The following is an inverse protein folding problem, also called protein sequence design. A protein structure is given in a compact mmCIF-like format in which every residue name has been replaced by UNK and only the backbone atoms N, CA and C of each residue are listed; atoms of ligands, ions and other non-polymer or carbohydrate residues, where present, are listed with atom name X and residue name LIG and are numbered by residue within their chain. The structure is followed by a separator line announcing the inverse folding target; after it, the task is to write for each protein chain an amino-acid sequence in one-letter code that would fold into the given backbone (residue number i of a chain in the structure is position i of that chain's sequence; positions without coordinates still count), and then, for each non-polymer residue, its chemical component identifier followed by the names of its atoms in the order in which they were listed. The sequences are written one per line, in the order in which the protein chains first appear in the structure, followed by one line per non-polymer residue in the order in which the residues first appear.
data_IF_255903804942
#
_entry.id   IF_255903804942
#
_cell.length_a   1.000
_cell.length_b   1.000
_cell.length_c   1.000
_cell.angle_alpha   90.00
_cell.angle_beta   90.00
_cell.angle_gamma   90.00
#
_symmetry.space_group_name_H-M   'P 1'
#
loop_
_entity.id
_entity.type
_entity.pdbx_description
1 polymer ?
#
# COMPACT_ATOMS: atom_id res chain seq x y z
N UNK A 1 33.14 16.28 -17.74
CA UNK A 1 32.25 15.53 -18.09
C UNK A 1 30.31 15.31 -17.66
N UNK A 2 29.55 15.69 -18.14
CA UNK A 2 28.64 16.48 -17.43
C UNK A 2 27.28 15.18 -17.68
N UNK A 3 26.68 14.76 -16.81
CA UNK A 3 25.81 13.79 -16.48
C UNK A 3 24.92 14.68 -17.44
N UNK A 4 23.98 14.18 -18.55
CA UNK A 4 22.81 14.46 -19.18
C UNK A 4 21.85 13.40 -18.54
N UNK A 5 20.80 14.06 -17.67
CA UNK A 5 19.73 13.59 -17.46
C UNK A 5 18.70 13.31 -17.99
N UNK A 6 18.63 12.11 -18.95
CA UNK A 6 17.02 12.63 -20.17
C UNK A 6 15.87 13.02 -19.76
N UNK A 7 15.22 14.17 -19.71
CA UNK A 7 13.67 14.18 -19.04
C UNK A 7 12.62 13.50 -20.03
N UNK A 8 12.37 11.68 -19.42
CA UNK A 8 11.33 11.83 -20.37
C UNK A 8 9.54 12.16 -19.68
N UNK A 9 8.75 12.11 -20.22
CA UNK A 9 7.54 12.32 -19.95
C UNK A 9 6.69 11.22 -19.86
N UNK A 10 6.47 10.65 -19.28
CA UNK A 10 5.75 9.75 -19.22
C UNK A 10 4.42 9.41 -19.99
N UNK A 11 3.36 10.53 -20.09
CA UNK A 11 2.52 10.73 -21.12
C UNK A 11 2.81 10.48 -22.43
N UNK A 12 4.11 10.21 -22.73
CA UNK A 12 4.39 10.00 -24.34
C UNK A 12 4.82 8.86 -24.74
N UNK A 13 4.75 7.79 -23.52
CA UNK A 13 4.33 6.33 -23.84
C UNK A 13 2.97 5.90 -24.10
N UNK A 14 1.94 6.70 -23.53
CA UNK A 14 0.55 6.73 -24.12
C UNK A 14 0.26 5.87 -25.23
N UNK A 15 0.92 6.05 -26.63
CA UNK A 15 0.26 5.81 -27.64
C UNK A 15 1.75 4.14 -27.84
N UNK A 16 2.62 3.73 -26.74
CA UNK A 16 3.42 2.09 -26.94
C UNK A 16 2.91 1.60 -25.62
N UNK A 17 1.27 1.38 -25.70
CA UNK A 17 0.84 0.51 -24.76
C UNK A 17 1.08 -0.93 -24.77
N UNK A 18 1.52 -1.51 -26.50
CA UNK A 18 1.61 -2.72 -26.59
C UNK A 18 3.12 -3.01 -26.36
N UNK A 19 3.97 -2.17 -26.33
CA UNK A 19 5.48 -2.36 -25.80
C UNK A 19 5.89 -2.38 -24.14
N UNK A 20 4.85 -1.54 -23.81
CA UNK A 20 4.92 -1.73 -22.41
C UNK A 20 4.39 -2.95 -21.90
N UNK A 21 3.12 -3.30 -22.64
CA UNK A 21 2.39 -4.94 -22.35
C UNK A 21 3.82 -6.10 -22.41
N UNK A 22 4.48 -5.69 -23.07
CA UNK A 22 5.42 -6.67 -23.76
C UNK A 22 6.71 -6.59 -22.76
N UNK A 23 7.12 -5.42 -21.96
CA UNK A 23 7.98 -5.79 -21.33
C UNK A 23 8.54 -6.27 -20.39
N UNK A 24 9.09 -6.90 -19.98
CA UNK A 24 9.66 -7.38 -18.27
C UNK A 24 10.19 -6.78 -17.28
N UNK A 25 10.33 -5.35 -17.70
CA UNK A 25 11.19 -4.44 -16.76
C UNK A 25 10.08 -4.06 -15.71
N UNK A 26 10.47 -4.31 -14.52
CA UNK A 26 9.02 -3.97 -13.20
C UNK A 26 8.88 -2.03 -13.14
N UNK A 27 9.37 -1.33 -13.90
CA UNK A 27 8.70 -0.29 -13.75
C UNK A 27 8.03 0.14 -14.75
N UNK A 28 7.87 -0.95 -15.35
CA UNK A 28 6.44 -0.18 -16.86
C UNK A 28 5.14 -0.86 -16.26
N UNK A 29 5.13 -1.31 -15.06
CA UNK A 29 3.64 -1.58 -14.56
C UNK A 29 3.57 -0.22 -13.52
N UNK A 30 4.29 0.01 -13.12
CA UNK A 30 4.65 1.43 -12.20
C UNK A 30 3.99 2.51 -13.37
N UNK A 31 4.57 2.66 -14.98
CA UNK A 31 4.15 3.71 -15.79
C UNK A 31 2.88 3.55 -16.20
N UNK A 32 2.30 2.16 -16.45
CA UNK A 32 1.51 1.68 -16.57
C UNK A 32 0.30 2.24 -15.93
N UNK A 33 0.57 1.77 -13.78
CA UNK A 33 -0.39 2.59 -12.92
C UNK A 33 -0.17 3.65 -13.06
N UNK A 34 0.42 4.54 -13.21
CA UNK A 34 0.48 6.28 -13.69
C UNK A 34 -0.31 6.97 -14.57
N UNK A 35 -0.50 6.12 -15.83
CA UNK A 35 -1.30 6.65 -16.78
C UNK A 35 -2.48 6.28 -16.85
N UNK A 36 -2.75 4.78 -16.23
CA UNK A 36 -4.29 4.83 -16.19
C UNK A 36 -4.86 5.25 -14.58
N UNK A 37 -4.30 5.85 -14.10
CA UNK A 37 -4.66 6.65 -12.43
C UNK A 37 -5.18 8.33 -13.20
N UNK A 38 -4.45 8.49 -14.16
CA UNK A 38 -4.66 10.01 -14.73
C UNK A 38 -5.98 9.44 -16.07
N UNK A 39 -6.06 8.24 -16.48
CA UNK A 39 -7.29 8.05 -17.31
C UNK A 39 -8.57 7.99 -16.83
N UNK A 40 -8.44 7.40 -15.45
CA UNK A 40 -9.81 6.70 -14.71
C UNK A 40 -10.14 7.90 -13.46
N UNK A 41 -9.14 8.92 -13.69
CA UNK A 41 -9.86 10.34 -13.04
C UNK A 41 -11.71 10.66 -12.76
N UNK A 42 -12.10 10.53 -11.55
CA UNK A 42 -13.71 10.54 -11.64
C UNK A 42 -14.38 8.88 -11.71
N UNK A 43 -13.56 7.73 -12.14
CA UNK A 43 -13.97 6.65 -12.71
C UNK A 43 -13.85 5.47 -11.78
N UNK A 44 -14.09 5.47 -10.61
CA UNK A 44 -13.52 4.64 -9.88
C UNK A 44 -13.68 2.93 -9.79
N UNK A 45 -14.81 2.63 -10.69
CA UNK A 45 -14.99 1.31 -10.83
C UNK A 45 -14.03 1.20 -11.84
N UNK A 46 -13.72 2.26 -13.16
CA UNK A 46 -12.84 1.84 -14.24
C UNK A 46 -11.38 1.42 -13.40
N UNK A 47 -11.20 2.50 -12.99
CA UNK A 47 -10.12 2.71 -11.33
C UNK A 47 -9.97 1.36 -11.12
N UNK A 48 -10.80 0.32 -10.36
CA UNK A 48 -10.64 -1.12 -9.54
C UNK A 48 -9.87 -1.96 -10.51
N UNK A 49 -10.91 -1.77 -12.03
CA UNK A 49 -10.56 -2.92 -13.05
C UNK A 49 -9.11 -2.89 -13.85
N UNK A 50 -8.88 -1.05 -13.48
CA UNK A 50 -7.12 -0.77 -14.21
C UNK A 50 -6.28 -2.07 -12.79
N UNK A 51 -6.38 -1.42 -11.53
CA UNK A 51 -5.84 -2.17 -10.54
C UNK A 51 -5.40 -3.33 -10.43
N UNK A 52 -6.46 -4.25 -11.04
CA UNK A 52 -7.07 -5.65 -11.13
C UNK A 52 -5.73 -6.25 -11.81
N UNK A 53 -5.74 -5.75 -13.13
CA UNK A 53 -5.18 -6.07 -14.32
C UNK A 53 -3.62 -6.22 -14.08
N UNK A 54 -3.46 -5.02 -13.68
CA UNK A 54 -2.11 -4.66 -13.54
C UNK A 54 -1.34 -5.25 -11.80
N UNK A 55 -2.06 -5.84 -11.07
CA UNK A 55 -1.87 -6.15 -10.04
C UNK A 55 -1.51 -7.89 -10.21
N UNK A 56 -2.66 -8.40 -11.30
CA UNK A 56 -2.35 -9.83 -12.21
C UNK A 56 -1.20 -9.74 -12.96
N UNK A 57 -0.99 -8.61 -13.89
CA UNK A 57 0.43 -8.67 -14.58
C UNK A 57 1.63 -8.78 -13.73
N UNK A 58 1.65 -8.12 -12.76
CA UNK A 58 2.76 -7.98 -11.81
C UNK A 58 3.01 -9.70 -10.98
N UNK A 59 2.17 -10.61 -10.82
CA UNK A 59 2.29 -11.58 -10.30
C UNK A 59 2.46 -12.44 -10.93
N UNK A 60 2.52 -12.61 -12.25
CA UNK A 60 2.12 -13.63 -13.50
C UNK A 60 3.76 -13.14 -14.68
N UNK A 61 4.64 -11.92 -14.41
CA UNK A 61 6.03 -11.40 -14.68
C UNK A 61 6.75 -12.12 -14.12
N UNK A 62 6.93 -13.27 -13.21
CA UNK A 62 8.09 -13.95 -12.42
C UNK A 62 8.99 -13.13 -11.79
N UNK A 63 8.64 -11.65 -11.00
CA UNK A 63 9.53 -11.29 -10.31
C UNK A 63 9.75 -11.97 -9.06
N UNK A 64 10.95 -11.17 -8.32
CA UNK A 64 11.25 -11.38 -7.14
C UNK A 64 10.47 -11.20 -5.95
N UNK A 65 10.18 -11.82 -5.26
CA UNK A 65 9.09 -11.65 -4.04
C UNK A 65 8.86 -9.95 -3.60
N UNK A 66 10.16 -9.77 -2.72
CA UNK A 66 10.03 -8.43 -2.54
C UNK A 66 10.25 -7.56 -3.92
N UNK A 67 10.36 -7.65 -4.63
CA UNK A 67 10.32 -6.83 -5.65
C UNK A 67 8.65 -6.85 -6.33
N UNK A 68 8.04 -8.01 -6.01
CA UNK A 68 6.34 -7.73 -6.44
C UNK A 68 5.96 -7.43 -5.19
N UNK A 69 6.13 -6.94 -3.74
CA UNK A 69 5.94 -6.41 -2.66
C UNK A 69 5.97 -4.87 -2.72
N UNK A 70 6.84 -4.74 -3.11
CA UNK A 70 7.57 -3.09 -3.16
C UNK A 70 6.35 -2.75 -4.51
N UNK A 71 6.70 -3.12 -5.46
CA UNK A 71 5.83 -2.72 -6.75
C UNK A 71 4.04 -2.71 -6.41
N UNK A 72 3.43 -3.76 -5.68
CA UNK A 72 2.21 -3.38 -5.33
C UNK A 72 1.69 -2.26 -4.40
N UNK A 73 2.63 -2.23 -3.85
CA UNK A 73 2.33 -1.08 -2.38
C UNK A 73 2.30 0.45 -3.36
N UNK A 74 3.37 0.73 -4.49
CA UNK A 74 3.55 1.57 -5.42
C UNK A 74 1.94 1.66 -6.51
N UNK A 75 1.59 0.54 -6.55
CA UNK A 75 0.67 0.29 -7.61
C UNK A 75 -0.64 0.74 -6.56
N UNK A 76 -0.87 0.14 -5.29
CA UNK A 76 -2.04 0.45 -4.12
C UNK A 76 -2.26 2.11 -3.61
N UNK A 77 -0.83 2.30 -3.63
CA UNK A 77 -0.83 4.28 -3.11
C UNK A 77 -1.43 4.91 -4.40
N UNK A 78 -0.84 4.75 -5.60
CA UNK A 78 -1.09 5.63 -6.90
C UNK A 78 -2.66 5.32 -7.08
N UNK A 79 -3.15 3.94 -7.36
CA UNK A 79 -5.01 3.81 -7.70
C UNK A 79 -5.98 3.52 -6.79
N UNK A 80 -5.58 4.46 -5.63
CA UNK A 80 -6.32 4.81 -4.47
C UNK A 80 -8.23 4.72 -4.96
N UNK A 81 -8.83 3.69 -4.17
CA UNK A 81 -9.97 3.21 -4.31
C UNK A 81 -11.11 3.68 -3.43
N UNK A 82 -12.16 3.99 -3.71
CA UNK A 82 -13.00 4.57 -1.98
C UNK A 82 -13.03 2.47 -1.39
N UNK A 83 -13.47 2.83 0.05
CA UNK A 83 -13.40 1.61 0.79
C UNK A 83 -13.84 0.50 0.08
N UNK A 84 -15.29 0.64 -0.11
CA UNK A 84 -16.18 -0.44 -1.11
C UNK A 84 -15.33 -0.65 -1.94
N UNK A 85 -14.79 -0.46 -3.15
CA UNK A 85 -14.12 -1.00 -4.22
C UNK A 85 -12.72 -1.44 -3.70
N UNK A 86 -12.24 -0.73 -2.64
CA UNK A 86 -10.87 -1.40 -1.96
C UNK A 86 -11.18 -2.62 -1.70
N UNK A 87 -12.21 -2.81 -0.63
CA UNK A 87 -12.83 -4.38 0.27
C UNK A 87 -13.39 -5.38 -1.44
N UNK A 88 -13.81 -5.03 -1.98
CA UNK A 88 -13.79 -5.74 -3.08
C UNK A 88 -13.07 -6.51 -3.83
N UNK A 89 -12.48 -5.14 -4.34
CA UNK A 89 -10.60 -5.38 -5.04
C UNK A 89 -10.29 -6.69 -4.18
N UNK A 90 -9.74 -6.53 -2.50
CA UNK A 90 -9.11 -7.26 -1.94
C UNK A 90 -9.61 -8.56 -1.58
N UNK A 91 -11.23 -9.10 -1.63
CA UNK A 91 -12.01 -9.74 -1.61
C UNK A 91 -11.06 -10.87 -2.86
N UNK A 92 -11.26 -10.28 -4.22
CA UNK A 92 -11.18 -10.65 -5.39
C UNK A 92 -9.42 -10.85 -5.81
N UNK A 93 -8.92 -10.21 -4.85
CA UNK A 93 -7.73 -10.47 -4.75
C UNK A 93 -7.14 -11.94 -3.85
N UNK A 94 -7.37 -12.12 -3.45
CA UNK A 94 -7.53 -13.19 -2.23
C UNK A 94 -7.60 -14.55 -2.81
N UNK A 95 -9.07 -14.49 -3.53
CA UNK A 95 -9.24 -15.46 -4.10
C UNK A 95 -8.87 -15.50 -5.51
N UNK A 96 -8.05 -14.85 -6.31
CA UNK A 96 -7.18 -15.30 -7.20
C UNK A 96 -5.78 -15.79 -6.66
N UNK A 97 -5.90 -15.68 -5.50
CA UNK A 97 -3.88 -16.01 -4.70
C UNK A 97 -4.57 -17.50 -4.24
N UNK A 98 -5.42 -17.70 -3.72
CA UNK A 98 -5.99 -19.14 -3.46
C UNK A 98 -5.83 -19.98 -4.24
N UNK A 99 -7.01 -19.35 -5.21
CA UNK A 99 -6.68 -20.29 -6.98
C UNK A 99 -5.15 -20.90 -7.30
N UNK A 100 -4.48 -19.33 -7.12
CA UNK A 100 -2.88 -20.25 -7.79
C UNK A 100 -2.31 -20.42 -7.11
N UNK A 101 -2.44 -20.93 -5.44
CA UNK A 101 -1.82 -21.27 -4.38
C UNK A 101 -0.01 -20.51 -4.17
N UNK A 102 -0.54 -19.26 -4.52
CA UNK A 102 0.50 -18.33 -4.24
C UNK A 102 1.25 -18.13 -3.23
N UNK A 103 2.50 -18.48 -2.61
CA UNK A 103 3.18 -18.61 -1.40
C UNK A 103 4.02 -17.19 -1.45
N UNK A 104 3.85 -16.26 -1.72
CA UNK A 104 4.80 -14.92 -1.53
C UNK A 104 3.70 -13.80 -1.44
N UNK A 105 2.46 -13.99 -1.52
CA UNK A 105 1.41 -13.13 -1.15
C UNK A 105 0.97 -12.77 0.28
N UNK A 106 1.44 -13.78 1.43
CA UNK A 106 1.96 -13.73 2.46
C UNK A 106 2.46 -12.38 2.87
N UNK A 107 3.09 -11.82 2.41
CA UNK A 107 3.97 -10.33 2.36
C UNK A 107 2.90 -9.22 2.23
N UNK A 108 2.21 -9.40 1.23
CA UNK A 108 1.23 -8.28 0.46
C UNK A 108 -0.10 -8.41 1.92
N UNK A 109 -0.48 -9.55 2.14
CA UNK A 109 -2.17 -9.77 3.30
C UNK A 109 -1.07 -9.36 4.62
N UNK A 110 -0.14 -9.61 4.60
CA UNK A 110 0.60 -8.88 6.27
C UNK A 110 0.78 -7.60 5.69
N UNK A 111 1.06 -6.91 5.05
CA UNK A 111 0.89 -5.07 4.58
C UNK A 111 -0.07 -4.68 4.64
N UNK A 112 -1.51 -5.49 4.03
CA UNK A 112 -2.33 -4.80 3.89
C UNK A 112 -3.32 -5.09 5.68
N UNK A 113 -2.66 -6.40 6.41
CA UNK A 113 -2.88 -6.15 7.52
C UNK A 113 -2.66 -5.22 8.39
N UNK A 114 -0.98 -4.64 8.63
CA UNK A 114 -0.19 -3.92 9.26
C UNK A 114 -0.98 -2.39 9.05
N UNK A 115 -1.18 -2.35 7.71
CA UNK A 115 -2.24 -0.90 7.71
C UNK A 115 -3.18 -0.52 8.20
N UNK A 116 -4.24 -1.92 7.97
CA UNK A 116 -5.17 -1.72 8.69
C UNK A 116 -5.05 -1.62 9.72
N UNK A 117 -4.00 -2.30 10.71
CA UNK A 117 -3.61 -1.89 12.13
C UNK A 117 -3.17 -0.61 12.21
N UNK A 118 -2.12 -0.07 11.90
CA UNK A 118 -1.54 1.31 11.63
C UNK A 118 -3.32 2.37 11.74
N UNK A 119 -3.97 2.40 10.93
CA UNK A 119 -5.39 3.14 10.51
C UNK A 119 -5.93 3.20 11.68
N UNK A 120 -6.35 1.96 12.70
CA UNK A 120 -7.28 1.92 13.66
C UNK A 120 -6.04 2.36 14.88
N UNK A 121 -4.83 2.14 15.04
CA UNK A 121 -3.93 3.04 16.07
C UNK A 121 -4.47 4.42 16.14
N UNK A 122 -4.28 5.11 14.58
CA UNK A 122 -4.11 6.43 14.50
C UNK A 122 -5.62 6.78 14.41
N UNK A 123 -6.54 6.42 14.36
CA UNK A 123 -7.86 6.69 14.59
C UNK A 123 -8.52 6.76 16.04
N UNK A 124 -7.75 5.66 16.54
CA UNK A 124 -8.26 5.76 18.02
C UNK A 124 -7.42 6.64 18.72
N UNK A 125 -6.20 7.23 18.34
CA UNK A 125 -4.92 7.77 18.81
C UNK A 125 -6.12 9.31 18.50
N UNK A 126 -6.59 9.86 17.33
CA UNK A 126 -7.18 10.61 16.94
C UNK A 126 -7.93 10.99 17.71
N UNK A 127 -9.42 9.63 17.91
CA UNK A 127 -10.59 10.13 18.86
C UNK A 127 -9.98 10.29 20.10
N UNK A 128 -9.39 10.21 20.72
CA UNK A 128 -9.29 10.32 21.87
C UNK A 128 -8.08 11.45 22.29
N UNK A 129 -7.31 11.91 21.62
CA UNK A 129 -6.34 12.93 22.18
C UNK A 129 -6.79 13.88 21.31
N UNK A 130 -7.67 14.20 20.34
CA UNK A 130 -8.08 15.22 19.34
C UNK A 130 -6.82 14.66 17.94
N UNK A 131 -5.96 15.05 17.81
CA UNK A 131 -4.35 14.99 17.03
C UNK A 131 -3.63 13.86 17.12
N UNK A 132 -3.24 13.67 15.97
CA UNK A 132 -2.19 12.69 16.03
C UNK A 132 -0.78 13.92 15.68
N UNK A 133 -0.20 14.22 16.72
CA UNK A 133 0.70 14.88 16.15
C UNK A 133 2.15 14.55 16.22
N UNK A 134 3.62 14.73 16.47
CA UNK A 134 4.60 14.26 16.02
C UNK A 134 5.09 13.23 17.43
N UNK A 135 4.79 13.70 18.52
CA UNK A 135 4.76 12.37 19.80
C UNK A 135 4.16 11.49 19.77
N UNK A 136 2.72 11.52 19.07
CA UNK A 136 1.61 10.71 18.96
C UNK A 136 2.15 9.46 17.71
N UNK A 137 2.45 10.56 16.71
CA UNK A 137 3.04 9.41 15.60
C UNK A 137 4.16 8.65 15.78
N UNK A 138 5.18 9.22 16.71
CA UNK A 138 6.27 8.28 16.91
C UNK A 138 6.30 7.21 17.95
N UNK A 139 4.99 6.53 18.56
CA UNK A 139 4.48 5.74 18.90
C UNK A 139 3.56 4.42 18.38
N UNK A 140 3.10 5.19 17.23
CA UNK A 140 2.52 4.57 16.43
C UNK A 140 3.18 2.89 15.75
N UNK A 141 4.70 2.75 15.73
CA UNK A 141 5.34 1.59 15.05
C UNK A 141 5.39 0.74 16.26
N UNK A 142 6.23 1.04 17.30
CA UNK A 142 6.01 0.46 18.36
C UNK A 142 4.69 -0.41 18.78
N UNK A 143 3.90 0.49 18.66
CA UNK A 143 2.61 -0.06 19.10
C UNK A 143 1.57 -1.24 18.12
N UNK A 144 2.15 -0.72 16.71
CA UNK A 144 1.80 -2.01 15.67
C UNK A 144 2.87 -3.53 15.68
N UNK A 145 4.22 -3.48 16.98
CA UNK A 145 5.10 -4.50 17.17
C UNK A 145 4.35 -5.08 18.00
N UNK A 146 2.93 -4.74 18.71
CA UNK A 146 2.31 -5.74 19.75
C UNK A 146 1.08 -6.16 19.36
N UNK A 147 0.66 -7.46 19.77
CA UNK A 147 -0.31 -7.96 19.33
C UNK A 147 -1.51 -7.23 19.95
N UNK A 148 -3.14 -7.44 18.60
CA UNK A 148 -3.97 -6.58 18.65
C UNK A 148 -4.90 -6.37 20.30
N UNK A 149 -4.28 -7.67 20.67
CA UNK A 149 -5.22 -7.51 22.16
C UNK A 149 -4.70 -6.41 22.97
N UNK A 150 -3.32 -6.45 22.57
CA UNK A 150 -2.57 -5.42 23.85
C UNK A 150 -2.36 -4.58 23.23
N UNK A 151 -2.14 -3.86 22.15
CA UNK A 151 -2.16 -2.56 21.80
C UNK A 151 -3.90 -2.16 21.95
N UNK A 152 -4.20 -2.45 21.70
CA UNK A 152 -6.01 -2.20 22.06
C UNK A 152 -6.26 -1.98 23.32
N UNK A 153 -5.80 -2.76 24.20
CA UNK A 153 -5.94 -2.48 26.01
C UNK A 153 -5.45 -1.67 26.43
N UNK A 154 -4.06 -1.21 25.63
CA UNK A 154 -3.11 0.03 26.11
C UNK A 154 -3.73 1.46 25.64
N UNK A 155 -3.86 1.17 24.27
CA UNK A 155 -4.91 2.30 23.85
C UNK A 155 -6.02 2.81 24.44
N UNK A 156 -6.73 1.79 25.10
CA UNK A 156 -8.31 2.29 25.67
C UNK A 156 -8.08 2.72 27.40
N UNK A 157 -7.11 2.20 27.93
CA UNK A 157 -6.77 2.14 29.61
C UNK A 157 -5.85 3.60 30.10
N UNK A 158 -4.98 3.53 28.84
CA UNK A 158 -3.76 4.75 29.50
C UNK A 158 -4.11 5.95 28.85
N UNK A 159 -3.52 6.89 29.54
CA UNK A 159 -3.53 8.48 28.87
C UNK A 159 -2.63 8.32 28.33
N UNK A 160 -2.67 9.98 27.51
CA UNK A 160 -1.26 10.11 26.55
C UNK A 160 -0.35 10.15 27.28
N UNK A 161 -0.34 10.80 28.22
CA UNK A 161 1.45 10.90 28.82
C UNK A 161 2.03 9.37 28.87
N UNK A 162 1.27 8.32 29.76
CA UNK A 162 1.57 7.03 29.72
C UNK A 162 1.88 6.53 28.42
N UNK A 163 0.99 6.55 27.67
CA UNK A 163 1.62 5.79 26.27
C UNK A 163 2.65 6.57 25.86
N UNK A 164 3.08 8.34 25.85
CA UNK A 164 4.34 8.42 25.40
C UNK A 164 5.58 8.29 26.29
N UNK A 165 5.63 8.50 27.68
CA UNK A 165 6.46 7.67 28.79
C UNK A 165 6.99 6.24 28.23
N UNK A 166 5.72 5.69 27.75
CA UNK A 166 6.37 4.00 27.60
C UNK A 166 7.25 3.64 26.21
N UNK A 167 6.67 4.23 24.91
CA UNK A 167 6.67 4.03 23.49
C UNK A 167 7.34 4.94 23.07
N UNK A 168 7.93 5.96 24.01
CA UNK A 168 9.16 7.26 23.31
C UNK A 168 10.28 6.67 23.43
N UNK A 169 10.78 5.93 24.36
CA UNK A 169 11.86 5.81 24.47
C UNK A 169 12.77 4.88 23.81
N UNK A 170 11.78 3.77 22.67
CA UNK A 170 12.62 2.98 21.76
C UNK A 170 13.01 3.10 20.34
N UNK A 171 12.97 4.42 20.43
CA UNK A 171 14.36 5.19 19.57
C UNK A 171 15.86 5.51 20.34
N UNK A 172 16.41 4.57 19.77
CA UNK A 172 17.93 4.78 19.82
C UNK A 172 18.96 4.04 19.14
#
# INVERSE_FOLDING_TARGET
MGIEFPIAKLIDYKTQWEELDQSRNPFVVVVMAHLKTKATTGQPQQRKQWKWTLVRKLFEQGYRRNDVVELFRLIDWMMTLPDRLEREFRTELRQYQEERQMTYVTSIERLAKEEGQREIIENILKGRFGALDEQLGSIVDPLLALPPEEYTRLLLELSREDLLARFSQTQS
#
